data_IF_777565953586
#
_entry.id   IF_777565953586
#
_cell.length_a   1.000
_cell.length_b   1.000
_cell.length_c   1.000
_cell.angle_alpha   90.00
_cell.angle_beta   90.00
_cell.angle_gamma   90.00
#
_symmetry.space_group_name_H-M   'P 1'
#
loop_
_entity.id
_entity.type
_entity.pdbx_description
1 polymer ?
#
# COMPACT_ATOMS: atom_id res chain seq x y z
N UNK A 1 20.56 15.41 -14.98
CA UNK A 1 20.02 16.67 -14.12
C UNK A 1 20.22 15.91 -12.81
N UNK A 2 21.31 16.10 -12.05
CA UNK A 2 21.45 15.14 -10.52
C UNK A 2 20.55 16.01 -9.64
N UNK A 3 19.70 17.17 -10.08
CA UNK A 3 19.13 18.08 -8.62
C UNK A 3 17.47 18.41 -9.47
N UNK A 4 16.45 17.72 -9.65
CA UNK A 4 15.40 18.26 -10.51
C UNK A 4 14.53 19.01 -9.45
N UNK A 5 13.88 19.87 -9.51
CA UNK A 5 13.31 20.70 -8.78
C UNK A 5 11.90 19.26 -8.27
N UNK A 6 11.57 19.50 -6.70
CA UNK A 6 11.01 18.64 -6.39
C UNK A 6 9.69 18.48 -7.19
N UNK A 7 9.00 17.05 -7.51
CA UNK A 7 7.47 17.23 -8.20
C UNK A 7 7.97 17.12 -9.76
N UNK A 8 9.07 17.47 -10.31
CA UNK A 8 9.06 17.35 -12.39
C UNK A 8 9.52 15.64 -12.29
N UNK A 9 9.75 15.56 -13.57
CA UNK A 9 10.10 14.13 -14.13
C UNK A 9 11.66 14.00 -13.75
N UNK A 10 12.05 13.22 -13.08
CA UNK A 10 13.52 12.82 -13.12
C UNK A 10 13.72 11.92 -14.43
N UNK A 11 15.21 11.46 -14.86
CA UNK A 11 15.26 10.11 -15.64
C UNK A 11 15.05 9.25 -15.08
N UNK A 12 15.13 8.94 -13.63
CA UNK A 12 14.29 7.57 -13.34
C UNK A 12 13.16 7.66 -12.93
N UNK A 13 12.42 8.40 -13.16
CA UNK A 13 11.21 8.43 -13.46
C UNK A 13 10.40 8.47 -14.66
N UNK A 14 11.42 8.53 -15.64
CA UNK A 14 11.16 8.38 -16.89
C UNK A 14 10.97 6.81 -17.37
N UNK A 15 12.91 6.33 -16.77
CA UNK A 15 12.73 5.03 -16.91
C UNK A 15 11.91 4.10 -15.89
N UNK A 16 11.17 4.02 -14.63
CA UNK A 16 10.43 3.50 -14.19
C UNK A 16 9.14 3.49 -14.74
N UNK A 17 8.52 4.81 -15.92
CA UNK A 17 7.60 4.80 -16.35
C UNK A 17 7.39 4.29 -18.09
N UNK A 18 8.77 4.06 -18.20
CA UNK A 18 9.08 2.95 -19.57
C UNK A 18 8.75 1.86 -19.01
N UNK A 19 9.41 1.38 -18.21
CA UNK A 19 9.47 0.12 -17.44
C UNK A 19 8.02 -0.27 -17.10
N UNK A 20 7.26 0.14 -16.61
CA UNK A 20 5.71 -0.06 -16.32
C UNK A 20 4.88 0.38 -17.82
N UNK A 21 5.20 0.66 -19.21
CA UNK A 21 4.47 1.06 -19.88
C UNK A 21 4.48 -0.60 -20.69
N UNK A 22 6.26 -0.54 -20.99
CA UNK A 22 6.44 -1.67 -21.76
C UNK A 22 5.97 -3.09 -21.22
N UNK A 23 5.90 -3.27 -19.97
CA UNK A 23 5.41 -3.97 -19.00
C UNK A 23 4.02 -4.65 -19.76
N UNK A 24 3.49 -3.51 -19.23
CA UNK A 24 2.06 -3.43 -19.81
C UNK A 24 1.26 -4.21 -21.16
N UNK A 25 2.54 -3.39 -22.11
CA UNK A 25 2.19 -3.43 -23.52
C UNK A 25 2.79 -5.17 -23.73
N UNK A 26 3.63 -5.57 -22.97
CA UNK A 26 4.15 -6.46 -23.30
C UNK A 26 3.94 -8.01 -23.24
N UNK A 27 2.71 -7.80 -22.07
CA UNK A 27 1.85 -8.62 -21.21
C UNK A 27 0.54 -8.76 -22.13
N UNK A 28 -0.10 -7.66 -22.25
CA UNK A 28 -0.94 -7.52 -23.49
C UNK A 28 -0.58 -8.31 -24.66
N UNK A 29 0.06 -8.39 -25.42
CA UNK A 29 0.73 -8.81 -26.35
C UNK A 29 0.71 -10.35 -26.38
N UNK A 30 1.25 -10.89 -25.18
CA UNK A 30 1.18 -11.96 -24.77
C UNK A 30 -0.03 -12.93 -24.48
N UNK A 31 -0.96 -11.84 -23.71
CA UNK A 31 -2.68 -12.40 -23.56
C UNK A 31 -3.46 -12.50 -24.60
N UNK A 32 -3.36 -11.79 -25.05
CA UNK A 32 -4.49 -11.13 -26.38
C UNK A 32 -5.05 -12.32 -27.06
N UNK A 33 -6.37 -12.54 -27.22
CA UNK A 33 -6.82 -13.49 -27.32
C UNK A 33 -7.01 -13.49 -29.31
N UNK A 34 -6.08 -14.30 -29.66
CA UNK A 34 -6.67 -14.09 -31.60
C UNK A 34 -5.59 -13.92 -31.88
N UNK A 35 -4.69 -12.65 -31.03
CA UNK A 35 -4.04 -11.56 -31.98
C UNK A 35 -2.29 -11.88 -31.08
N UNK A 36 -2.02 -13.19 -30.59
CA UNK A 36 -1.01 -12.53 -30.11
C UNK A 36 0.43 -12.07 -31.13
N UNK A 37 1.09 -11.92 -30.32
CA UNK A 37 2.91 -11.59 -31.07
C UNK A 37 4.16 -11.36 -30.01
N UNK A 38 4.33 -12.99 -29.96
CA UNK A 38 5.16 -13.07 -29.20
C UNK A 38 6.43 -12.67 -29.30
N UNK A 39 6.84 -12.20 -30.63
CA UNK A 39 7.92 -11.63 -30.69
C UNK A 39 8.10 -9.94 -30.16
N UNK A 40 7.31 -9.28 -30.90
CA UNK A 40 6.89 -7.80 -30.07
C UNK A 40 6.76 -8.17 -28.44
N UNK A 41 5.96 -8.81 -27.86
CA UNK A 41 5.73 -9.00 -26.36
C UNK A 41 7.29 -9.36 -25.57
N UNK A 42 8.00 -10.45 -26.68
CA UNK A 42 9.48 -10.19 -26.10
C UNK A 42 10.43 -9.28 -25.99
N UNK A 43 10.41 -8.43 -26.89
CA UNK A 43 11.04 -7.22 -26.58
C UNK A 43 10.96 -6.58 -25.88
N UNK A 44 9.54 -6.15 -25.59
CA UNK A 44 8.50 -5.23 -24.65
C UNK A 44 9.08 -5.59 -23.32
N UNK A 45 8.91 -6.76 -22.77
CA UNK A 45 8.81 -7.02 -22.01
C UNK A 45 10.73 -7.18 -21.44
N UNK A 46 11.80 -7.50 -22.73
CA UNK A 46 13.43 -7.27 -22.10
C UNK A 46 13.71 -5.59 -21.92
N UNK A 47 12.87 -4.41 -22.89
CA UNK A 47 13.10 -3.35 -22.30
C UNK A 47 12.42 -2.64 -21.25
N UNK A 48 11.11 -3.43 -20.66
CA UNK A 48 10.36 -3.38 -19.49
C UNK A 48 12.10 -3.23 -18.30
N UNK A 49 12.32 -5.10 -18.69
CA UNK A 49 13.34 -5.28 -17.43
C UNK A 49 14.38 -4.26 -17.27
N UNK A 50 15.31 -4.20 -18.59
CA UNK A 50 16.38 -2.92 -18.93
C UNK A 50 16.21 -1.72 -18.06
N UNK A 51 14.56 -0.98 -18.35
CA UNK A 51 14.48 0.21 -18.12
C UNK A 51 14.84 -0.09 -16.35
N UNK A 52 13.91 -1.33 -15.79
CA UNK A 52 13.94 -0.84 -14.05
C UNK A 52 15.33 -1.31 -13.72
N UNK A 53 16.08 -2.02 -14.65
CA UNK A 53 17.40 -2.46 -14.08
C UNK A 53 18.19 -1.40 -13.92
N UNK A 54 17.97 -0.51 -14.43
CA UNK A 54 18.85 0.99 -15.21
C UNK A 54 18.18 2.12 -13.51
N UNK A 55 17.22 1.87 -13.12
CA UNK A 55 16.53 2.31 -11.56
C UNK A 55 16.93 1.60 -10.43
N UNK A 56 17.09 0.59 -10.89
CA UNK A 56 17.75 -0.06 -9.38
C UNK A 56 19.22 -0.01 -9.08
N UNK A 57 19.66 -0.32 -10.58
CA UNK A 57 21.91 0.04 -10.46
C UNK A 57 21.92 1.55 -10.15
N UNK A 58 20.81 2.32 -10.38
CA UNK A 58 21.36 3.87 -9.81
C UNK A 58 22.02 4.71 -11.19
N UNK A 59 21.97 4.21 -11.90
CA UNK A 59 22.72 4.44 -13.33
C UNK A 59 22.50 5.88 -13.33
N UNK A 60 21.70 6.74 -13.21
CA UNK A 60 21.53 8.21 -12.92
C UNK A 60 21.89 9.03 -12.11
N UNK A 61 22.49 7.83 -10.79
CA UNK A 61 23.04 8.54 -9.18
C UNK A 61 22.08 8.59 -8.09
N UNK A 62 21.10 8.75 -8.27
CA UNK A 62 20.15 8.55 -7.42
C UNK A 62 19.78 6.70 -7.05
N UNK A 63 19.82 6.44 -5.61
CA UNK A 63 19.68 5.26 -4.83
C UNK A 63 18.14 4.96 -4.83
N UNK A 64 17.25 4.60 -5.12
CA UNK A 64 16.10 4.15 -4.26
C UNK A 64 15.99 3.17 -3.34
N UNK A 65 15.61 3.11 -2.28
CA UNK A 65 15.60 1.64 -1.37
C UNK A 65 14.06 1.67 -0.80
N UNK A 66 13.60 0.60 -0.79
CA UNK A 66 12.28 -0.01 0.25
C UNK A 66 12.63 0.90 1.27
N UNK A 67 11.41 1.29 1.61
CA UNK A 67 10.61 2.20 3.02
C UNK A 67 10.59 0.90 3.98
N UNK A 68 11.64 1.29 5.40
CA UNK A 68 11.43 0.19 6.20
C UNK A 68 12.78 -0.31 5.98
N UNK A 69 13.67 -0.53 5.16
CA UNK A 69 14.90 -1.19 4.92
C UNK A 69 16.14 -0.53 5.20
N UNK A 70 16.00 0.99 5.20
CA UNK A 70 17.32 1.75 5.23
C UNK A 70 17.81 1.94 6.48
N UNK A 71 18.76 2.38 6.90
CA UNK A 71 19.29 2.49 8.15
C UNK A 71 18.06 3.97 8.85
N UNK A 72 17.68 4.89 8.30
CA UNK A 72 16.42 5.82 8.77
C UNK A 72 15.35 5.16 8.93
N UNK A 73 14.93 4.54 8.32
CA UNK A 73 13.60 3.74 8.16
C UNK A 73 13.00 2.38 8.61
N UNK A 74 14.19 1.70 8.91
CA UNK A 74 14.16 0.42 9.91
C UNK A 74 13.95 0.12 10.62
N UNK A 75 13.92 1.55 11.76
CA UNK A 75 13.79 1.49 13.38
C UNK A 75 12.04 1.57 12.95
N UNK A 76 11.16 1.48 12.52
CA UNK A 76 10.04 1.21 12.39
C UNK A 76 9.58 0.01 12.46
N UNK A 77 10.50 -0.95 11.82
CA UNK A 77 9.95 -2.16 11.98
C UNK A 77 8.78 -2.92 11.40
N UNK A 78 8.60 -3.73 11.82
CA UNK A 78 7.14 -3.79 11.00
C UNK A 78 6.06 -3.02 10.86
N UNK A 79 6.08 -1.88 11.22
CA UNK A 79 4.83 -0.81 11.08
C UNK A 79 5.37 0.18 9.69
N UNK A 80 6.65 -0.24 9.39
CA UNK A 80 7.13 0.71 8.33
C UNK A 80 5.96 1.05 7.03
N UNK A 81 5.49 -0.47 6.53
CA UNK A 81 4.45 -0.38 5.84
C UNK A 81 3.26 0.52 5.91
N UNK A 82 2.57 0.92 7.39
CA UNK A 82 2.06 1.68 7.77
C UNK A 82 2.26 2.82 7.72
N UNK A 83 3.74 3.15 7.99
CA UNK A 83 4.20 4.55 7.89
C UNK A 83 4.62 5.29 6.53
N UNK A 84 5.06 4.60 5.60
CA UNK A 84 5.36 4.72 3.96
C UNK A 84 4.07 5.66 3.59
N UNK A 85 2.74 5.44 4.22
CA UNK A 85 1.71 5.78 3.54
C UNK A 85 0.89 7.66 4.25
N UNK A 86 1.76 7.43 5.54
CA UNK A 86 1.00 8.48 6.32
C UNK A 86 1.96 9.04 7.31
N UNK A 87 3.23 9.58 6.01
CA UNK A 87 4.59 9.82 6.92
C UNK A 87 3.94 11.07 6.57
N UNK A 88 3.97 12.35 7.03
CA UNK A 88 3.95 14.03 6.90
C UNK A 88 4.53 14.07 7.49
N UNK A 89 5.13 14.42 9.16
CA UNK A 89 6.28 14.93 9.63
C UNK A 89 6.79 13.77 10.83
N UNK A 90 7.46 14.65 11.67
CA UNK A 90 8.49 13.85 12.66
C UNK A 90 7.39 13.17 13.97
N UNK A 91 6.23 14.11 13.98
CA UNK A 91 5.21 13.77 15.20
C UNK A 91 4.16 12.76 14.52
N UNK A 92 4.03 12.56 13.31
CA UNK A 92 3.45 11.35 12.30
C UNK A 92 3.89 10.00 12.71
N UNK A 93 4.59 9.84 12.93
CA UNK A 93 5.33 8.81 13.64
C UNK A 93 6.55 8.18 14.48
N UNK A 94 6.09 7.22 15.41
CA UNK A 94 7.27 7.56 16.31
C UNK A 94 8.41 7.44 16.52
N UNK A 95 9.07 7.37 15.09
CA UNK A 95 10.77 7.38 15.19
C UNK A 95 10.90 8.58 14.86
N UNK A 96 10.18 9.50 15.06
CA UNK A 96 10.61 11.11 14.09
C UNK A 96 11.00 11.24 12.57
N UNK A 97 10.40 10.75 11.94
CA UNK A 97 11.28 10.37 10.60
C UNK A 97 10.48 11.59 9.75
N UNK A 98 11.16 12.21 8.71
CA UNK A 98 10.71 13.09 7.72
C UNK A 98 10.17 12.38 6.25
N UNK A 99 9.48 13.14 6.01
CA UNK A 99 8.98 12.52 4.73
C UNK A 99 10.06 12.48 3.91
N UNK A 100 11.04 12.88 3.86
CA UNK A 100 12.05 12.90 2.81
C UNK A 100 13.13 11.96 3.04
N UNK A 101 13.02 11.10 4.54
CA UNK A 101 13.49 9.91 4.72
C UNK A 101 12.52 9.04 3.72
N UNK A 102 11.91 9.27 3.05
CA UNK A 102 11.36 8.04 2.04
C UNK A 102 11.94 7.52 0.91
N UNK A 103 12.84 7.63 0.34
CA UNK A 103 13.31 6.77 -0.57
C UNK A 103 13.07 5.59 -1.50
N UNK A 104 11.76 5.16 -1.62
CA UNK A 104 11.09 4.36 -2.11
C UNK A 104 10.34 4.65 -3.23
N UNK A 105 9.67 6.60 -3.12
CA UNK A 105 8.90 6.88 -4.08
C UNK A 105 9.95 8.07 -5.10
N UNK A 106 9.70 7.13 -7.13
CA UNK A 106 10.71 7.41 -7.82
C UNK A 106 9.96 8.78 -8.08
N UNK A 107 8.85 8.90 -8.11
CA UNK A 107 7.85 9.70 -9.00
C UNK A 107 6.43 10.17 -7.84
N UNK A 108 6.38 11.35 -6.79
CA UNK A 108 5.16 11.52 -6.46
C UNK A 108 4.83 13.46 -6.70
N UNK A 109 3.67 13.74 -6.58
CA UNK A 109 2.84 14.38 -6.65
C UNK A 109 2.47 15.20 -5.77
N UNK A 110 3.04 16.31 -5.36
CA UNK A 110 3.31 17.12 -4.28
C UNK A 110 1.89 17.79 -3.93
N UNK A 111 0.97 17.83 -2.43
CA UNK A 111 0.06 18.30 -2.44
C UNK A 111 0.40 19.31 -1.46
N UNK A 112 0.00 20.48 -1.48
CA UNK A 112 -0.08 21.61 0.22
C UNK A 112 -0.92 21.77 0.29
N UNK A 113 -1.24 22.25 1.58
CA UNK A 113 -2.26 22.66 2.12
C UNK A 113 -3.26 24.22 1.63
N UNK A 114 -2.24 24.70 0.65
CA UNK A 114 -2.46 26.22 0.44
C UNK A 114 -2.07 26.37 -1.02
N UNK A 115 -0.98 25.59 -1.33
CA UNK A 115 -0.37 25.81 -3.05
C UNK A 115 -1.12 25.13 -3.66
N UNK A 116 -1.61 23.29 -3.34
CA UNK A 116 -1.58 22.49 -4.01
C UNK A 116 -2.91 21.55 -3.41
N UNK A 117 -3.83 22.43 -2.73
CA UNK A 117 -4.26 21.77 -1.88
C UNK A 117 -5.78 20.10 -2.78
N UNK A 118 -5.87 19.66 -2.33
CA UNK A 118 -7.13 18.40 -2.81
C UNK A 118 -7.97 18.68 -2.57
N UNK A 119 -8.38 19.88 -1.94
CA UNK A 119 -9.75 20.27 -1.48
C UNK A 119 -10.28 19.04 -0.58
N UNK A 120 -10.27 18.41 -0.73
CA UNK A 120 -11.47 17.21 0.38
C UNK A 120 -10.14 16.97 1.34
N UNK A 121 -11.11 16.62 2.49
CA UNK A 121 -10.57 16.04 3.60
C UNK A 121 -10.71 14.41 3.34
N UNK A 122 -9.26 13.61 2.93
CA UNK A 122 -9.43 12.25 2.52
C UNK A 122 -9.61 11.46 3.58
N UNK A 123 -9.80 11.84 4.84
CA UNK A 123 -9.53 10.90 5.79
C UNK A 123 -10.77 10.76 6.24
N UNK A 124 -11.55 11.95 5.99
CA UNK A 124 -13.05 12.09 6.58
C UNK A 124 -13.77 10.69 5.13
N UNK A 125 -13.72 10.86 4.28
CA UNK A 125 -14.14 10.57 2.95
C UNK A 125 -13.81 9.07 3.42
N UNK A 126 -12.94 8.51 3.40
CA UNK A 126 -12.43 7.22 3.88
C UNK A 126 -13.22 6.66 5.30
N UNK A 127 -13.59 7.42 6.29
CA UNK A 127 -14.40 7.14 7.37
C UNK A 127 -15.70 7.36 7.47
N UNK A 128 -15.94 8.08 6.46
CA UNK A 128 -17.32 7.73 6.43
C UNK A 128 -18.51 7.25 5.37
N UNK A 129 -17.82 5.60 5.73
CA UNK A 129 -18.60 4.39 5.00
C UNK A 129 -18.25 4.79 3.47
N UNK A 130 -17.38 5.20 3.01
CA UNK A 130 -17.57 5.79 1.30
C UNK A 130 -16.70 4.50 0.79
N UNK A 131 -15.66 3.70 1.00
CA UNK A 131 -15.22 2.86 0.72
C UNK A 131 -14.74 1.33 1.56
N UNK A 132 -15.34 0.41 0.91
CA UNK A 132 -15.28 -0.30 1.73
C UNK A 132 -14.05 -1.68 1.04
N UNK A 133 -13.33 -2.81 1.39
CA UNK A 133 -12.66 -3.29 0.95
C UNK A 133 -13.71 -5.06 0.94
N UNK A 134 -13.39 -5.84 0.03
CA UNK A 134 -14.44 -7.03 0.04
C UNK A 134 -14.09 -8.15 0.98
N UNK A 135 -14.03 -9.02 1.12
CA UNK A 135 -13.66 -10.29 1.74
C UNK A 135 -12.44 -11.01 0.80
N UNK A 136 -13.15 -11.12 -0.13
CA UNK A 136 -11.78 -11.35 -1.46
C UNK A 136 -10.48 -10.76 -1.67
N UNK A 137 -10.92 -9.44 -1.44
CA UNK A 137 -9.19 -8.96 -1.32
C UNK A 137 -8.72 -9.02 0.06
N UNK A 138 -9.48 -8.97 1.28
CA UNK A 138 -8.65 -9.71 2.37
C UNK A 138 -8.09 -10.86 2.33
N UNK A 139 -8.87 -12.02 1.51
CA UNK A 139 -8.22 -13.29 1.23
C UNK A 139 -6.66 -13.53 1.00
N UNK A 140 -6.55 -12.41 -0.38
CA UNK A 140 -5.31 -12.14 -0.79
C UNK A 140 -4.13 -12.23 -0.13
N UNK A 141 -3.91 -11.81 1.15
CA UNK A 141 -3.04 -11.66 2.13
C UNK A 141 -2.84 -13.12 2.38
N UNK A 142 -1.47 -13.64 2.33
CA UNK A 142 -0.83 -14.55 2.84
C UNK A 142 -1.16 -14.85 4.28
N UNK A 143 -0.68 -15.93 4.37
CA UNK A 143 -0.11 -16.62 6.39
C UNK A 143 0.94 -16.15 6.66
N UNK A 144 1.59 -15.96 7.84
CA UNK A 144 2.83 -15.83 7.74
C UNK A 144 3.48 -17.07 7.64
N UNK A 145 3.34 -17.91 7.21
CA UNK A 145 4.00 -19.31 6.73
C UNK A 145 4.17 -18.98 5.36
N UNK A 146 3.70 -18.36 4.46
CA UNK A 146 3.84 -17.42 2.97
C UNK A 146 2.65 -18.53 2.01
N UNK A 147 1.78 -19.19 3.02
CA UNK A 147 0.94 -20.12 2.09
C UNK A 147 -0.35 -19.25 2.22
N UNK A 148 -1.01 -19.11 0.95
CA UNK A 148 -2.67 -18.83 1.11
C UNK A 148 -3.39 -19.25 1.99
N UNK A 149 -4.60 -18.77 2.59
CA UNK A 149 -5.49 -19.39 3.73
C UNK A 149 -5.80 -21.02 3.27
N UNK A 150 -6.28 -20.66 1.89
CA UNK A 150 -6.92 -22.85 1.53
C UNK A 150 -5.57 -23.36 1.57
N UNK A 151 -4.57 -23.07 1.83
CA UNK A 151 -3.54 -24.27 1.81
C UNK A 151 -2.81 -24.00 3.14
N UNK A 152 -2.61 -22.94 4.20
CA UNK A 152 -2.33 -23.00 5.21
C UNK A 152 -2.96 -23.26 6.65
N UNK A 153 -2.39 -24.31 6.87
CA UNK A 153 -2.70 -25.02 8.43
C UNK A 153 -2.75 -24.14 9.41
N UNK A 154 -1.89 -22.70 9.60
CA UNK A 154 -1.80 -21.59 10.21
C UNK A 154 -3.49 -20.69 10.74
N UNK A 155 -4.16 -20.88 9.32
CA UNK A 155 -5.42 -19.83 9.17
C UNK A 155 -6.24 -20.57 10.38
N UNK A 156 -7.21 -19.21 11.18
CA UNK A 156 -8.02 -19.48 12.33
C UNK A 156 -9.42 -19.14 12.11
N UNK A 157 -9.43 -19.25 10.42
CA UNK A 157 -10.88 -18.91 10.16
C UNK A 157 -11.47 -17.54 10.50
N UNK A 158 -12.45 -17.99 10.99
CA UNK A 158 -13.39 -16.77 10.58
C UNK A 158 -14.74 -16.76 11.95
N UNK A 159 -14.07 -17.63 13.01
CA UNK A 159 -14.59 -18.25 13.97
C UNK A 159 -15.03 -17.05 15.09
N UNK A 160 -13.76 -16.01 14.54
CA UNK A 160 -13.78 -14.82 15.71
C UNK A 160 -13.54 -13.61 14.73
N UNK A 161 -14.26 -12.38 14.92
CA UNK A 161 -13.52 -11.20 14.64
C UNK A 161 -12.33 -10.92 14.31
N UNK A 162 -11.67 -11.24 14.72
CA UNK A 162 -10.00 -11.63 15.52
C UNK A 162 -9.42 -12.28 14.68
N UNK A 163 -10.07 -13.75 14.37
CA UNK A 163 -9.21 -15.00 13.95
C UNK A 163 -8.80 -15.03 12.69
N UNK A 164 -9.57 -13.73 11.38
CA UNK A 164 -8.75 -13.12 10.29
C UNK A 164 -7.46 -12.71 10.41
N UNK A 165 -7.10 -12.47 11.34
CA UNK A 165 -6.02 -11.20 11.38
C UNK A 165 -4.76 -11.69 11.73
N UNK A 166 -5.17 -13.38 12.59
CA UNK A 166 -4.11 -14.11 13.49
C UNK A 166 -3.53 -14.80 12.26
N UNK A 167 -2.05 -14.73 12.45
CA UNK A 167 -1.39 -15.73 11.84
C UNK A 167 -1.03 -15.29 10.15
N UNK A 168 -1.32 -14.00 10.05
CA UNK A 168 -1.33 -13.41 8.38
C UNK A 168 -0.28 -12.47 8.38
N UNK A 169 0.20 -12.34 7.19
CA UNK A 169 0.63 -11.13 6.44
C UNK A 169 0.80 -9.84 7.45
N UNK A 170 1.90 -9.18 7.57
CA UNK A 170 1.63 -8.20 8.85
C UNK A 170 0.97 -6.85 7.53
N UNK A 171 1.53 -6.80 6.61
CA UNK A 171 0.48 -6.03 5.48
C UNK A 171 -0.96 -6.17 5.97
N UNK A 172 -1.52 -6.84 5.93
CA UNK A 172 -2.72 -6.93 6.33
C UNK A 172 -3.54 -6.63 7.73
N UNK A 173 -2.50 -6.22 8.45
CA UNK A 173 -2.36 -5.69 9.93
C UNK A 173 -2.68 -4.56 9.65
N UNK A 174 -1.89 -3.84 8.81
CA UNK A 174 -1.66 -2.45 9.22
C UNK A 174 -2.27 -2.09 7.59
N UNK A 175 -3.17 -2.47 6.94
CA UNK A 175 -3.95 -2.10 5.47
C UNK A 175 -5.37 -2.02 6.17
N UNK A 176 -6.20 -3.28 6.99
CA UNK A 176 -7.05 -3.35 6.94
C UNK A 176 -7.26 -2.79 8.83
N UNK A 177 -8.75 -2.96 9.15
CA UNK A 177 -8.81 -2.29 10.40
C UNK A 177 -9.03 -3.56 11.27
N UNK A 178 -7.94 -3.88 12.33
CA UNK A 178 -8.13 -5.30 12.80
C UNK A 178 -8.94 -4.62 14.09
N UNK A 179 -9.91 -5.52 14.61
CA UNK A 179 -10.57 -5.46 15.88
C UNK A 179 -9.55 -4.70 16.93
N UNK A 180 -9.27 -3.77 17.96
CA UNK A 180 -8.62 -3.12 18.96
C UNK A 180 -7.65 -2.52 18.10
N UNK A 181 -7.78 -2.13 16.75
CA UNK A 181 -6.55 -1.38 17.09
C UNK A 181 -6.62 0.23 17.14
N UNK A 182 -5.95 0.73 17.49
CA UNK A 182 -5.68 2.22 17.82
C UNK A 182 -5.90 2.78 16.31
N UNK A 183 -7.57 3.76 15.96
CA UNK A 183 -7.20 4.16 15.20
C UNK A 183 -7.12 6.37 15.62
N UNK A 184 -6.23 6.91 14.43
CA UNK A 184 -6.22 7.83 14.67
C UNK A 184 -7.31 8.63 14.04
N UNK A 185 -7.28 9.92 14.70
CA UNK A 185 -8.17 10.70 14.44
C UNK A 185 -9.60 10.75 15.28
N UNK A 186 -9.34 11.65 16.47
CA UNK A 186 -10.25 12.03 17.26
C UNK A 186 -11.52 12.74 16.85
N UNK A 187 -11.53 13.60 15.95
CA UNK A 187 -12.63 14.39 15.30
C UNK A 187 -14.59 13.76 15.72
N UNK A 188 -14.07 12.45 16.06
CA UNK A 188 -15.37 11.71 16.35
C UNK A 188 -15.07 11.38 17.57
N UNK A 189 -14.05 11.86 18.53
CA UNK A 189 -14.23 11.83 19.79
C UNK A 189 -13.90 10.22 20.12
N UNK A 190 -13.09 8.71 19.06
CA UNK A 190 -12.59 7.80 19.20
C UNK A 190 -11.21 7.91 18.88
N UNK A 191 -10.11 7.14 20.40
CA UNK A 191 -9.00 6.80 20.22
C UNK A 191 -8.48 5.52 19.71
N UNK A 192 -9.83 4.91 19.98
CA UNK A 192 -9.87 3.17 19.57
C UNK A 192 -10.96 2.67 18.75
N UNK A 193 -10.93 1.68 18.02
CA UNK A 193 -12.16 0.61 17.76
C UNK A 193 -12.27 -0.32 18.64
N UNK A 194 -13.06 -0.25 19.97
CA UNK A 194 -13.29 -1.47 20.85
C UNK A 194 -14.41 -1.91 19.93
N UNK A 195 -14.20 -3.10 19.59
CA UNK A 195 -15.44 -3.95 19.17
C UNK A 195 -15.66 -5.51 20.45
N UNK A 196 -16.52 -5.60 20.60
CA UNK A 196 -17.10 -6.30 21.04
C UNK A 196 -16.87 -7.72 20.23
N UNK A 197 -16.27 -8.71 20.34
CA UNK A 197 -15.58 -9.80 19.87
C UNK A 197 -17.16 -11.13 19.49
N UNK A 198 -18.24 -10.87 20.75
CA UNK A 198 -19.13 -11.18 20.46
C UNK A 198 -20.37 -11.22 19.37
N UNK A 199 -20.51 -9.72 19.18
CA UNK A 199 -21.61 -9.29 18.31
C UNK A 199 -21.00 -8.53 17.42
N UNK A 200 -20.95 -9.43 15.84
CA UNK A 200 -21.33 -9.23 14.69
C UNK A 200 -21.52 -8.07 14.34
N UNK A 201 -23.15 -7.86 14.56
CA UNK A 201 -23.94 -6.94 14.43
C UNK A 201 -23.94 -5.68 15.00
N UNK A 202 -23.32 -5.13 15.81
CA UNK A 202 -23.30 -4.11 16.69
C UNK A 202 -21.87 -3.42 16.39
N UNK A 203 -21.33 -4.09 15.95
CA UNK A 203 -19.85 -3.05 15.36
C UNK A 203 -20.40 -2.00 14.20
N UNK A 204 -20.09 -1.42 14.44
CA UNK A 204 -20.34 0.07 13.57
C UNK A 204 -19.19 -0.10 12.34
N UNK A 205 -18.15 -1.27 12.04
CA UNK A 205 -17.37 -1.44 10.95
C UNK A 205 -18.52 -2.95 9.89
N UNK A 206 -19.22 -3.18 10.93
CA UNK A 206 -20.52 -4.13 9.82
C UNK A 206 -21.30 -3.47 9.58
N UNK A 207 -21.29 -3.01 8.19
CA UNK A 207 -22.64 -2.51 7.75
C UNK A 207 -23.43 -3.46 7.07
N UNK A 208 -24.17 -4.01 7.12
CA UNK A 208 -25.38 -4.92 6.39
C UNK A 208 -25.77 -4.59 5.28
N UNK A 209 -25.80 -3.58 4.90
CA UNK A 209 -25.92 -2.58 3.55
C UNK A 209 -25.17 -3.31 2.58
N UNK A 210 -23.63 -3.04 3.12
CA UNK A 210 -22.55 -2.50 2.08
C UNK A 210 -21.59 -4.52 2.29
N UNK A 211 -22.64 -5.43 2.57
CA UNK A 211 -21.65 -6.52 2.57
C UNK A 211 -20.15 -7.10 3.40
N UNK A 212 -20.13 -5.70 3.71
CA UNK A 212 -18.59 -5.56 4.39
C UNK A 212 -18.09 -5.67 5.96
N UNK A 213 -17.03 -6.17 6.68
CA UNK A 213 -16.83 -5.87 7.53
C UNK A 213 -15.60 -4.94 7.42
N UNK A 214 -14.66 -5.02 6.50
CA UNK A 214 -13.36 -4.54 6.57
C UNK A 214 -13.46 -2.42 6.40
N UNK A 215 -12.99 -1.97 7.07
CA UNK A 215 -12.53 -1.02 7.16
C UNK A 215 -11.55 -0.38 6.89
N UNK A 216 -10.86 0.73 6.35
CA UNK A 216 -9.91 1.00 5.67
C UNK A 216 -9.05 1.37 7.06
N UNK A 217 -7.29 1.28 7.09
CA UNK A 217 -6.44 1.42 7.68
C UNK A 217 -5.87 2.93 7.12
N UNK A 218 -5.67 2.59 5.96
CA UNK A 218 -4.65 3.70 5.12
C UNK A 218 -5.37 4.97 4.52
#
# INVERSE_FOLDING_TARGET
LTTEEEGRISKEGAQAFLSRVALYEGTWQKSRNGNQNTQRSANLLDIAAKAARTVIDAKYGYTFRLFGTDSETKILGDSAQKYMFILENEKSNPAGIKKSSNHEYIFARRHDQVLASIGKNITQECLANVQWVTRKFANLYLCDDGLPIEKSGRFQKYDKKVSEFLNRDNRMRYTLLKPGTRYWGNKFGRTSWQWDETDLKTSKVYDPASGTCYGNQK
#
